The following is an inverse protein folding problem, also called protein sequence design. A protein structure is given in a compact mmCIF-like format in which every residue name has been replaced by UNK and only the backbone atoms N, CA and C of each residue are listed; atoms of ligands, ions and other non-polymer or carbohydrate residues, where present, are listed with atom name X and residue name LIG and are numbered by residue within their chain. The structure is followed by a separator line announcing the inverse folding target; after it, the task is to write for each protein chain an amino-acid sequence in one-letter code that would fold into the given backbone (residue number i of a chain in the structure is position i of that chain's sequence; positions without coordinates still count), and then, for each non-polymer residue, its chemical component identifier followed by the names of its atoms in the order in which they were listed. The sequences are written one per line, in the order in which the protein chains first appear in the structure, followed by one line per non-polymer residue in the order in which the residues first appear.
data_IF_806679047585
#
_entry.id   IF_806679047585
#
_cell.length_a   1.000
_cell.length_b   1.000
_cell.length_c   1.000
_cell.angle_alpha   90.00
_cell.angle_beta   90.00
_cell.angle_gamma   90.00
#
_symmetry.space_group_name_H-M   'P 1'
#
loop_
_entity.id
_entity.type
_entity.pdbx_description
1 polymer ?
#
# COMPACT_ATOMS: atom_id res chain seq x y z
N UNK A 1 -0.05 21.23 43.93
CA UNK A 1 -1.05 21.97 42.54
C UNK A 1 -0.84 20.16 42.37
N UNK A 2 -1.75 19.24 42.09
CA UNK A 2 -2.18 18.09 41.55
C UNK A 2 -3.01 18.22 40.94
N UNK A 3 -3.37 16.95 39.52
CA UNK A 3 -4.63 17.03 38.73
C UNK A 3 -5.18 15.82 40.09
N UNK A 4 -6.53 16.40 40.14
CA UNK A 4 -7.32 15.72 41.25
C UNK A 4 -8.28 14.66 39.85
N UNK A 5 -8.56 13.04 40.27
CA UNK A 5 -8.84 12.63 39.49
C UNK A 5 -7.45 11.90 37.85
N UNK A 6 -6.96 10.87 37.64
CA UNK A 6 -6.47 10.35 36.94
C UNK A 6 -7.56 10.71 35.36
N UNK A 7 -6.73 10.98 34.36
CA UNK A 7 -7.59 11.15 33.11
C UNK A 7 -8.30 10.02 32.42
N UNK A 8 -9.05 9.93 32.00
CA UNK A 8 -9.13 8.42 31.06
C UNK A 8 -8.46 7.86 30.50
N UNK A 9 -8.38 6.50 30.18
CA UNK A 9 -7.33 5.74 29.14
C UNK A 9 -8.04 6.22 28.10
N UNK A 10 -6.14 7.05 27.30
CA UNK A 10 -6.49 7.07 25.86
C UNK A 10 -5.73 6.08 24.93
N UNK A 11 -5.61 4.99 25.65
CA UNK A 11 -5.29 3.82 24.90
C UNK A 11 -4.67 2.47 26.03
N UNK A 12 -5.24 1.81 25.27
CA UNK A 12 -4.68 0.17 25.44
C UNK A 12 -4.54 -1.02 24.68
N UNK A 13 -3.52 -2.11 25.26
CA UNK A 13 -2.69 -2.82 24.24
C UNK A 13 -2.19 -3.64 24.81
N UNK A 14 -1.37 -4.93 24.60
CA UNK A 14 -0.33 -5.36 24.74
C UNK A 14 1.50 -4.57 24.56
N UNK A 15 2.08 -4.95 25.91
CA UNK A 15 3.21 -4.48 25.29
C UNK A 15 4.26 -5.51 25.64
N UNK A 16 4.89 -6.31 24.81
CA UNK A 16 6.37 -7.14 25.23
C UNK A 16 7.52 -6.70 25.01
N UNK A 17 8.37 -7.02 26.18
CA UNK A 17 9.69 -5.67 26.26
C UNK A 17 10.23 -6.91 26.41
N UNK A 18 11.48 -6.75 25.38
CA UNK A 18 12.73 -7.88 26.04
C UNK A 18 13.79 -7.05 26.63
N UNK A 19 14.16 -7.54 27.54
CA UNK A 19 15.47 -7.08 28.64
C UNK A 19 16.25 -7.65 28.40
N UNK A 20 17.48 -6.94 28.35
CA UNK A 20 18.91 -6.87 28.26
C UNK A 20 19.59 -7.88 30.04
N UNK A 21 20.19 -8.03 30.21
CA UNK A 21 20.95 -8.78 31.51
C UNK A 21 21.18 -8.16 32.47
N UNK A 22 21.01 -6.61 31.97
CA UNK A 22 21.40 -5.59 33.17
C UNK A 22 19.80 -5.07 33.34
N UNK A 23 18.88 -5.86 32.56
CA UNK A 23 17.14 -5.52 33.47
C UNK A 23 16.63 -4.42 32.76
N UNK A 24 17.73 -3.92 31.55
CA UNK A 24 16.99 -2.79 31.10
C UNK A 24 16.52 -3.49 29.69
N UNK A 25 15.41 -2.03 29.22
CA UNK A 25 14.18 -2.56 27.98
C UNK A 25 15.58 -2.22 26.91
N UNK A 26 15.49 -3.65 25.91
CA UNK A 26 16.57 -3.40 24.63
C UNK A 26 15.67 -3.05 23.88
N UNK A 27 14.42 -3.93 23.33
CA UNK A 27 13.28 -3.60 22.48
C UNK A 27 11.65 -3.62 23.12
N UNK A 28 10.65 -2.68 22.75
CA UNK A 28 9.88 -2.99 23.15
C UNK A 28 8.40 -3.35 21.82
N UNK A 29 7.47 -3.86 22.10
CA UNK A 29 6.75 -4.16 21.02
C UNK A 29 5.53 -3.81 21.59
N UNK A 30 4.15 -3.12 20.68
CA UNK A 30 3.27 -2.30 21.48
C UNK A 30 2.11 -2.62 20.35
N UNK A 31 1.41 -2.93 20.99
CA UNK A 31 0.07 -3.74 19.95
C UNK A 31 -1.44 -3.42 20.54
N UNK A 32 -1.72 -3.36 19.32
CA UNK A 32 -3.42 -2.52 19.60
C UNK A 32 -4.19 -3.38 19.02
N UNK A 33 -5.78 -3.57 19.67
CA UNK A 33 -6.63 -4.22 18.37
C UNK A 33 -7.17 -3.45 17.23
N UNK A 34 -6.60 -2.32 17.23
CA UNK A 34 -6.86 -1.28 16.18
C UNK A 34 -6.37 -1.77 14.64
N UNK A 35 -4.68 -1.81 15.13
CA UNK A 35 -3.85 -2.16 14.34
C UNK A 35 -3.76 -3.86 13.83
N UNK A 36 -4.49 -4.83 14.66
CA UNK A 36 -4.74 -6.66 14.19
C UNK A 36 -5.81 -5.74 12.81
N UNK A 37 -6.70 -5.57 13.38
CA UNK A 37 -7.97 -4.78 12.10
C UNK A 37 -7.51 -4.23 11.10
N UNK A 38 -6.41 -3.39 10.90
CA UNK A 38 -6.01 -2.23 9.99
C UNK A 38 -5.07 -3.61 9.21
N UNK A 39 -3.96 -4.17 10.24
CA UNK A 39 -3.42 -5.15 9.47
C UNK A 39 -4.05 -6.77 8.53
N UNK A 40 -5.33 -6.62 9.20
CA UNK A 40 -6.09 -7.46 8.55
C UNK A 40 -7.15 -7.30 6.55
N UNK A 41 -7.14 -5.87 6.75
CA UNK A 41 -7.11 -5.38 5.95
C UNK A 41 -6.61 -5.27 4.85
N UNK A 42 -5.83 -4.78 5.20
CA UNK A 42 -4.09 -5.01 4.38
C UNK A 42 -3.73 -6.16 3.59
N UNK A 43 -3.94 -7.04 4.48
CA UNK A 43 -3.67 -8.60 3.82
C UNK A 43 -4.55 -8.94 2.72
N UNK A 44 -5.89 -8.73 3.32
CA UNK A 44 -6.65 -8.98 2.24
C UNK A 44 -6.65 -8.31 1.21
N UNK A 45 -6.38 -6.74 1.09
CA UNK A 45 -5.94 -6.22 0.04
C UNK A 45 -4.88 -6.90 -0.74
N UNK A 46 -3.63 -7.04 -0.39
CA UNK A 46 -2.65 -7.73 -1.10
C UNK A 46 -2.84 -9.07 -1.70
N UNK A 47 -4.00 -9.82 -1.09
CA UNK A 47 -4.47 -10.85 -1.11
C UNK A 47 -5.30 -10.54 -2.91
N UNK A 48 -6.02 -9.97 -2.51
CA UNK A 48 -7.12 -9.67 -3.72
C UNK A 48 -6.05 -8.89 -5.09
N UNK A 49 -5.28 -8.18 -4.57
CA UNK A 49 -4.32 -7.88 -5.35
C UNK A 49 -3.55 -9.06 -6.13
N UNK A 50 -3.14 -10.35 -5.80
CA UNK A 50 -2.57 -11.27 -6.04
C UNK A 50 -3.54 -11.87 -7.03
N UNK A 51 -4.63 -11.77 -6.66
CA UNK A 51 -5.76 -12.18 -7.75
C UNK A 51 -6.26 -11.37 -9.24
N UNK A 52 -5.80 -10.29 -8.55
CA UNK A 52 -5.89 -9.30 -10.10
C UNK A 52 -7.34 -9.28 -10.75
N UNK A 53 -8.35 -9.54 -9.37
CA UNK A 53 -9.78 -9.09 -10.27
C UNK A 53 -10.16 -7.19 -9.88
N UNK A 54 -10.39 -6.29 -10.47
CA UNK A 54 -10.30 -4.98 -10.67
C UNK A 54 -11.91 -4.73 -9.19
N UNK A 55 -12.72 -5.55 -9.60
CA UNK A 55 -13.88 -4.98 -8.69
C UNK A 55 -13.97 -5.55 -7.33
N UNK A 56 -13.42 -6.90 -7.10
CA UNK A 56 -12.80 -7.16 -6.31
C UNK A 56 -11.89 -6.29 -5.02
N UNK A 57 -10.85 -6.14 -5.64
CA UNK A 57 -9.67 -5.50 -5.47
C UNK A 57 -10.53 -3.95 -4.81
N UNK A 58 -11.76 -3.27 -5.46
CA UNK A 58 -12.56 -2.08 -4.96
C UNK A 58 -13.63 -1.89 -4.15
N UNK A 59 -13.70 -2.90 -3.81
CA UNK A 59 -14.54 -3.64 -2.57
C UNK A 59 -13.79 -3.12 -1.22
N UNK A 60 -12.67 -3.22 -1.82
CA UNK A 60 -11.95 -2.91 0.02
C UNK A 60 -11.83 -1.23 0.31
N UNK A 61 -11.82 -0.28 -0.92
CA UNK A 61 -12.01 1.12 -0.90
C UNK A 61 -13.18 1.59 -0.18
N UNK A 62 -12.83 2.81 0.37
CA UNK A 62 -14.08 3.47 0.39
C UNK A 62 -14.65 3.98 -0.42
N UNK A 63 -15.66 5.29 -0.64
CA UNK A 63 -16.49 5.40 -1.67
C UNK A 63 -15.86 6.53 -2.27
N UNK A 64 -15.09 7.43 -0.86
CA UNK A 64 -14.19 8.72 -1.50
C UNK A 64 -12.63 8.07 -0.93
N UNK A 65 -11.65 7.78 -2.20
CA UNK A 65 -10.31 7.74 -1.70
C UNK A 65 -9.21 9.06 -1.72
N UNK A 66 -8.38 9.44 -0.97
CA UNK A 66 -7.30 10.24 -1.08
C UNK A 66 -6.23 9.29 -2.21
N UNK A 67 -6.14 9.63 -3.31
CA UNK A 67 -5.67 8.83 -4.54
C UNK A 67 -4.27 9.53 -4.92
N UNK A 68 -3.18 9.34 -4.76
CA UNK A 68 -1.62 9.41 -5.17
C UNK A 68 -0.92 8.48 -5.54
N UNK A 69 -0.14 8.79 -6.89
CA UNK A 69 0.95 8.10 -7.32
C UNK A 69 2.01 8.97 -7.65
N UNK A 70 3.04 8.78 -7.34
CA UNK A 70 4.28 9.51 -7.41
C UNK A 70 4.97 9.97 -8.58
N UNK A 71 4.46 10.59 -9.12
CA UNK A 71 4.95 11.09 -10.45
C UNK A 71 4.30 12.46 -10.56
N UNK A 72 4.77 13.45 -11.66
CA UNK A 72 4.22 14.68 -12.46
C UNK A 72 3.05 14.71 -12.30
N UNK A 73 2.38 15.83 -12.16
CA UNK A 73 0.95 15.83 -11.98
C UNK A 73 0.05 15.99 -13.36
N UNK A 74 1.14 16.68 -14.60
CA UNK A 74 0.61 16.12 -15.98
C UNK A 74 0.54 14.61 -16.23
N UNK A 75 1.03 13.75 -15.47
CA UNK A 75 1.44 11.99 -15.81
C UNK A 75 2.57 11.83 -16.98
N UNK A 76 2.37 10.88 -17.51
CA UNK A 76 3.96 10.70 -18.61
C UNK A 76 2.52 9.43 -19.70
N UNK A 77 2.61 9.62 -20.75
CA UNK A 77 2.66 9.58 -22.23
C UNK A 77 2.59 7.93 -21.81
N UNK A 78 3.37 7.26 -21.56
CA UNK A 78 4.04 5.63 -21.71
C UNK A 78 3.22 5.21 -20.61
N UNK A 79 2.56 5.85 -19.35
CA UNK A 79 2.02 4.91 -18.24
C UNK A 79 0.90 6.21 -17.89
N UNK A 80 -0.67 5.59 -18.84
CA UNK A 80 -1.56 6.32 -19.17
C UNK A 80 -3.14 6.10 -17.81
N UNK A 81 -2.18 5.17 -16.44
CA UNK A 81 -3.17 5.15 -15.66
C UNK A 81 -2.73 6.21 -14.41
N UNK A 82 -1.57 6.36 -14.60
CA UNK A 82 -1.19 7.90 -13.57
C UNK A 82 -1.99 8.80 -14.19
N UNK A 83 -3.16 9.01 -12.97
CA UNK A 83 -4.08 10.21 -13.70
C UNK A 83 -4.80 10.19 -11.91
N UNK A 84 -5.64 11.87 -11.68
CA UNK A 84 -6.17 11.70 -10.93
C UNK A 84 -7.36 10.97 -10.31
N UNK A 85 -7.70 10.37 -9.34
CA UNK A 85 -8.49 9.61 -8.68
C UNK A 85 -9.44 9.94 -7.26
N UNK A 86 -10.34 9.89 -7.54
CA UNK A 86 -11.57 9.79 -5.85
C UNK A 86 -12.29 9.22 -5.36
N UNK A 87 -12.72 8.13 -6.73
CA UNK A 87 -13.67 6.97 -5.92
C UNK A 87 -13.26 6.10 -6.12
N UNK A 88 -14.23 4.73 -5.29
CA UNK A 88 -14.24 3.39 -5.66
C UNK A 88 -14.30 2.90 -7.12
N UNK A 89 -15.15 3.67 -7.79
CA UNK A 89 -15.27 3.08 -9.34
C UNK A 89 -13.61 3.16 -9.95
N UNK A 90 -13.20 4.57 -9.68
CA UNK A 90 -11.80 4.68 -10.64
C UNK A 90 -10.86 4.20 -10.24
N UNK A 91 -10.81 3.28 -9.28
CA UNK A 91 -10.11 2.39 -8.04
C UNK A 91 -10.31 1.10 -9.33
N UNK A 92 -11.19 0.75 -9.26
CA UNK A 92 -11.26 -0.39 -10.68
C UNK A 92 -10.73 0.18 -11.74
N UNK A 93 -11.30 1.20 -12.32
CA UNK A 93 -10.77 1.41 -13.65
C UNK A 93 -9.21 1.60 -13.45
N UNK A 94 -8.13 1.89 -12.55
CA UNK A 94 -7.26 1.55 -11.89
C UNK A 94 -6.65 0.13 -12.57
N UNK A 95 -6.98 -0.66 -11.71
CA UNK A 95 -6.82 -1.93 -11.74
C UNK A 95 -7.09 -2.66 -12.64
N UNK A 96 -8.14 -2.33 -13.79
CA UNK A 96 -8.50 -2.57 -15.37
C UNK A 96 -7.11 -2.40 -15.99
N UNK A 97 -6.77 -0.82 -16.27
CA UNK A 97 -5.73 -0.37 -16.53
C UNK A 97 -4.31 -1.15 -16.53
N UNK A 98 -4.09 -1.17 -15.43
CA UNK A 98 -2.84 -2.28 -15.19
C UNK A 98 -3.14 -3.64 -16.06
N UNK A 99 -3.91 -4.65 -15.86
CA UNK A 99 -4.06 -6.01 -16.24
C UNK A 99 -4.25 -5.53 -17.91
N UNK A 100 -4.67 -4.26 -18.62
CA UNK A 100 -4.71 -3.83 -20.13
C UNK A 100 -3.31 -3.87 -20.37
N UNK A 101 -2.39 -2.88 -19.51
CA UNK A 101 -1.03 -3.28 -19.78
C UNK A 101 0.28 -3.87 -19.63
N UNK A 102 0.06 -4.83 -18.80
CA UNK A 102 0.54 -6.06 -18.54
C UNK A 102 -0.01 -7.69 -18.17
N UNK A 103 1.04 -8.35 -18.97
CA UNK A 103 0.42 -9.99 -18.43
C UNK A 103 0.47 -10.36 -17.25
N UNK A 104 -0.92 -10.96 -17.55
CA UNK A 104 -1.82 -11.19 -15.85
C UNK A 104 -0.49 -12.14 -14.90
N UNK A 105 -0.48 -13.33 -15.75
CA UNK A 105 0.22 -14.18 -15.72
C UNK A 105 1.80 -14.49 -15.15
N UNK A 106 2.25 -12.78 -15.31
CA UNK A 106 3.62 -12.62 -14.98
C UNK A 106 4.04 -11.52 -14.19
N UNK A 107 2.78 -11.53 -13.45
CA UNK A 107 2.70 -10.71 -12.14
C UNK A 107 3.79 -11.19 -11.27
N UNK A 108 4.37 -10.30 -10.34
CA UNK A 108 5.10 -10.97 -9.35
C UNK A 108 5.10 -9.87 -8.19
N UNK A 109 5.88 -10.31 -6.89
CA UNK A 109 6.75 -9.84 -6.19
C UNK A 109 7.24 -10.90 -4.99
N UNK A 110 8.15 -10.18 -4.36
CA UNK A 110 8.48 -10.80 -2.83
C UNK A 110 7.39 -10.36 -1.89
N UNK A 111 7.58 -11.41 -1.23
CA UNK A 111 6.94 -11.31 0.22
C UNK A 111 7.07 -9.49 0.72
N UNK A 112 6.10 -8.91 1.17
CA UNK A 112 6.28 -7.39 1.22
C UNK A 112 6.32 -7.46 2.72
N UNK A 113 7.32 -6.11 3.03
CA UNK A 113 6.92 -5.83 4.52
C UNK A 113 5.65 -4.99 4.69
N UNK A 114 5.16 -5.32 6.14
CA UNK A 114 3.96 -3.97 5.88
C UNK A 114 4.12 -3.57 7.40
N UNK A 115 4.38 -2.63 7.65
CA UNK A 115 4.66 -1.59 8.85
C UNK A 115 3.28 -0.96 9.21
N UNK A 116 2.74 -1.41 10.24
CA UNK A 116 1.30 -0.50 10.76
C UNK A 116 1.53 0.30 11.74
N UNK A 117 0.86 1.25 11.66
CA UNK A 117 0.97 2.27 13.01
C UNK A 117 -0.62 3.20 13.03
N UNK A 118 -1.48 2.07 13.90
CA UNK A 118 -3.02 2.75 13.97
C UNK A 118 -3.70 2.30 12.89
N UNK A 119 -4.09 3.48 12.11
CA UNK A 119 -5.01 3.66 10.87
C UNK A 119 -4.25 3.45 9.46
N UNK A 120 -2.70 3.84 9.72
CA UNK A 120 -1.91 4.23 8.63
C UNK A 120 -0.48 2.85 8.63
N UNK A 121 -0.75 2.85 7.18
CA UNK A 121 0.07 0.97 7.20
C UNK A 121 1.21 1.26 5.70
N UNK A 122 2.24 0.98 5.96
CA UNK A 122 3.61 1.64 5.11
C UNK A 122 3.37 0.00 4.32
N UNK A 123 3.11 -0.57 3.36
CA UNK A 123 3.50 -1.81 2.57
C UNK A 123 5.07 -1.38 1.64
N UNK A 124 6.07 -2.16 1.90
CA UNK A 124 7.58 -1.93 1.30
C UNK A 124 7.98 -3.45 0.70
N UNK A 125 7.45 -3.26 -0.80
CA UNK A 125 7.90 -4.37 -1.95
C UNK A 125 8.64 -4.01 -3.14
N UNK A 126 8.59 -4.83 -3.91
CA UNK A 126 8.65 -5.00 -5.31
C UNK A 126 7.67 -5.21 -6.42
N UNK A 127 7.57 -4.31 -7.06
CA UNK A 127 6.22 -4.87 -8.20
C UNK A 127 7.00 -5.60 -9.72
N UNK A 128 6.83 -6.35 -10.05
CA UNK A 128 7.27 -7.16 -11.26
C UNK A 128 6.29 -7.51 -12.05
N UNK A 129 6.59 -6.59 -13.14
CA UNK A 129 5.46 -6.86 -14.36
C UNK A 129 6.07 -7.05 -15.90
N UNK A 130 5.15 -7.20 -16.59
CA UNK A 130 5.82 -7.81 -18.39
C UNK A 130 4.93 -7.04 -18.83
N UNK A 131 5.34 -5.95 -19.73
CA UNK A 131 4.68 -4.83 -20.40
C UNK A 131 4.43 -6.13 -21.80
N UNK A 132 2.77 -5.72 -21.81
CA UNK A 132 2.27 -6.75 -22.97
C UNK A 132 2.60 -6.41 -24.47
N UNK A 133 2.88 -5.13 -24.47
CA UNK A 133 2.99 -4.52 -26.04
C UNK A 133 4.30 -5.05 -26.30
N UNK A 134 5.45 -5.00 -25.77
CA UNK A 134 7.19 -5.10 -25.72
C UNK A 134 7.49 -6.78 -25.11
N UNK A 135 6.91 -7.11 -24.77
CA UNK A 135 7.33 -8.46 -23.71
C UNK A 135 8.39 -7.57 -22.57
N UNK A 136 8.59 -6.63 -22.36
CA UNK A 136 9.66 -6.29 -21.50
C UNK A 136 9.34 -6.25 -20.14
N UNK A 137 10.10 -7.02 -19.70
CA UNK A 137 10.00 -7.55 -17.94
C UNK A 137 10.46 -6.14 -17.27
N UNK A 138 9.98 -5.95 -16.09
CA UNK A 138 10.57 -4.75 -15.15
C UNK A 138 9.92 -5.15 -13.56
N UNK A 139 11.43 -4.46 -12.96
CA UNK A 139 11.09 -4.74 -11.42
C UNK A 139 11.28 -3.31 -10.80
N UNK A 140 10.17 -2.87 -9.96
CA UNK A 140 10.07 -1.81 -9.12
C UNK A 140 10.09 -1.92 -8.26
N UNK A 141 11.12 -1.10 -7.19
CA UNK A 141 10.94 -0.68 -5.82
C UNK A 141 9.77 -0.03 -5.64
N UNK A 142 8.78 -0.27 -4.68
CA UNK A 142 7.81 0.84 -4.05
C UNK A 142 7.30 0.57 -2.58
N UNK A 143 7.11 1.44 -1.97
CA UNK A 143 6.64 1.47 -1.08
C UNK A 143 4.90 2.30 -0.81
N UNK A 144 3.90 1.36 -0.72
CA UNK A 144 2.67 1.94 -0.60
C UNK A 144 2.08 2.34 0.40
N UNK A 145 1.77 3.57 0.66
CA UNK A 145 1.04 4.23 1.96
C UNK A 145 -0.33 4.01 1.96
N UNK A 146 -1.22 3.34 3.07
CA UNK A 146 -2.97 3.26 2.78
C UNK A 146 -3.11 3.85 4.12
N UNK A 147 -3.85 4.70 4.33
CA UNK A 147 -4.89 4.83 5.28
C UNK A 147 -6.39 3.99 5.67
N UNK A 148 -6.30 3.46 6.71
CA UNK A 148 -7.93 2.42 6.52
C UNK A 148 -8.58 3.24 7.84
N UNK A 149 -9.61 3.21 6.81
CA UNK A 149 -10.69 3.96 8.20
C UNK A 149 -12.17 3.38 7.87
N UNK A 150 -12.77 3.14 9.10
CA UNK A 150 -13.93 1.88 9.15
C UNK A 150 -14.03 0.63 8.71
N UNK A 151 -12.67 -0.18 8.46
CA UNK A 151 -12.66 -1.66 7.77
C UNK A 151 -12.31 -0.92 6.21
N UNK A 152 -11.84 0.25 5.56
CA UNK A 152 -11.94 0.31 4.13
C UNK A 152 -10.79 1.26 3.48
N UNK A 153 -10.12 1.35 2.81
CA UNK A 153 -9.06 1.80 1.95
C UNK A 153 -9.53 3.28 1.95
N UNK A 154 -9.38 4.23 2.82
CA UNK A 154 -9.55 5.73 2.74
C UNK A 154 -8.30 6.40 1.90
N UNK A 155 -6.89 5.97 1.84
CA UNK A 155 -5.71 6.75 1.35
C UNK A 155 -5.26 5.30 0.70
N UNK A 156 -4.56 5.94 -0.87
CA UNK A 156 -3.93 5.16 -1.58
C UNK A 156 -2.93 5.93 -2.24
N UNK A 157 -1.43 5.50 -1.23
CA UNK A 157 -0.31 6.43 -2.15
C UNK A 157 0.82 5.75 -2.59
N UNK A 158 1.26 5.50 -4.01
CA UNK A 158 2.15 4.70 -4.15
C UNK A 158 3.52 5.55 -4.67
N UNK A 159 4.74 5.03 -4.30
CA UNK A 159 5.42 5.66 -4.55
C UNK A 159 6.73 4.55 -4.75
N UNK A 160 6.98 4.58 -6.58
CA UNK A 160 7.67 3.59 -6.92
C UNK A 160 9.09 4.18 -7.58
N UNK A 161 10.58 3.02 -7.94
CA UNK A 161 10.83 3.16 -9.15
C UNK A 161 9.96 3.87 -10.04
N UNK A 162 10.20 5.00 -10.44
CA UNK A 162 9.03 5.47 -11.87
C UNK A 162 10.21 5.71 -13.04
N UNK A 163 11.21 5.84 -12.86
CA UNK A 163 12.64 5.74 -13.95
C UNK A 163 12.26 4.48 -14.62
N UNK A 164 12.49 3.14 -13.70
CA UNK A 164 12.08 1.79 -14.11
C UNK A 164 10.96 1.32 -14.93
N UNK A 165 10.11 2.09 -14.42
CA UNK A 165 8.83 2.08 -15.01
C UNK A 165 8.76 2.64 -16.64
N UNK A 166 8.64 3.79 -16.26
CA UNK A 166 8.56 4.64 -17.48
C UNK A 166 9.60 4.57 -19.21
N UNK A 167 11.18 3.64 -18.25
CA UNK A 167 12.10 3.13 -18.87
C UNK A 167 11.36 1.97 -19.92
N UNK A 168 10.35 0.76 -19.04
CA UNK A 168 10.00 -0.32 -19.49
C UNK A 168 8.68 -0.17 -20.51
N UNK A 169 7.96 0.97 -20.40
CA UNK A 169 6.84 1.29 -21.01
C UNK A 169 7.05 2.45 -22.20
N UNK A 170 8.09 2.62 -22.29
CA UNK A 170 8.50 4.11 -23.46
C UNK A 170 9.16 3.11 -24.48
N UNK A 171 10.19 1.87 -24.18
CA UNK A 171 11.24 0.98 -25.18
C UNK A 171 12.26 2.23 -25.12
N UNK A 172 12.25 3.28 -24.55
CA UNK A 172 13.69 3.53 -24.40
C UNK A 172 14.44 3.51 -23.17
N UNK A 173 15.71 3.38 -23.33
CA UNK A 173 16.68 3.80 -21.99
C UNK A 173 17.26 4.60 -22.36
N UNK A 174 16.93 5.82 -21.15
CA UNK A 174 16.85 7.13 -21.09
C UNK A 174 17.88 7.51 -20.66
#
# INVERSE_FOLDING_TARGET
MVPAAGGEPVWAGVVFALLGEDGRIQRDYQFTGAEAATRAVVTGFLARLAEGKPEQIAELFAETVDWQLDWPAEGHPAVPWIKPRSTRGEVADHFRALNTFHVPDKRGGGVPRILVDGPDVVVLGEIRQTVKATGKAYIARCALHLTIDNGLIARYHVYEDSLTVAQALSGNDL
#
